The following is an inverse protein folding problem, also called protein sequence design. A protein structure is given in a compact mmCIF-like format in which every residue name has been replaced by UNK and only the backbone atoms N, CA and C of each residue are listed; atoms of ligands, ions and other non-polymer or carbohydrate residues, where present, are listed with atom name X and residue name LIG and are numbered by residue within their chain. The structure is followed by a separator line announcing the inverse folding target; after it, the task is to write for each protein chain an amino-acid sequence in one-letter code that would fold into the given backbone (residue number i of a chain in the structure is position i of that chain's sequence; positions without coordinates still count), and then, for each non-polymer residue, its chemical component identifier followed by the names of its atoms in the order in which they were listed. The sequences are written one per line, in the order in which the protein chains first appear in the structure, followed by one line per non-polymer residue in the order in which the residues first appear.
data_IF_098389911064
#
_entry.id   IF_098389911064
#
_cell.length_a   1.000
_cell.length_b   1.000
_cell.length_c   1.000
_cell.angle_alpha   90.00
_cell.angle_beta   90.00
_cell.angle_gamma   90.00
#
_symmetry.space_group_name_H-M   'P 1'
#
loop_
_entity.id
_entity.type
_entity.pdbx_description
1 polymer ?
#
# COMPACT_ATOMS: atom_id res chain seq x y z
N UNK A 1 -2.60 -51.37 -12.60
CA UNK A 1 -3.27 -50.10 -12.93
C UNK A 1 -3.37 -49.00 -12.10
N UNK A 2 -3.81 -48.96 -10.63
CA UNK A 2 -4.38 -48.04 -10.25
C UNK A 2 -3.18 -47.55 -9.47
N UNK A 3 -2.68 -47.91 -9.26
CA UNK A 3 -1.45 -47.17 -8.34
C UNK A 3 -0.78 -46.05 -9.48
N UNK A 4 -0.59 -45.99 -10.66
CA UNK A 4 -0.23 -44.88 -11.60
C UNK A 4 -1.69 -44.04 -11.33
N UNK A 5 -3.01 -44.45 -11.75
CA UNK A 5 -3.66 -43.51 -11.83
C UNK A 5 -3.83 -42.20 -10.27
N UNK A 6 -2.95 -42.74 -9.08
CA UNK A 6 -2.65 -41.85 -7.61
C UNK A 6 -1.54 -41.37 -7.84
N UNK A 7 -0.31 -41.61 -8.53
CA UNK A 7 0.47 -40.62 -9.25
C UNK A 7 0.10 -39.76 -9.75
N UNK A 8 -0.35 -39.90 -10.74
CA UNK A 8 -0.98 -38.98 -11.92
C UNK A 8 -1.98 -38.09 -11.01
N UNK A 9 -2.42 -37.82 -10.43
CA UNK A 9 -3.36 -37.65 -9.35
C UNK A 9 -2.89 -36.61 -8.55
N UNK A 10 -2.02 -37.27 -7.82
CA UNK A 10 -0.80 -36.46 -6.88
C UNK A 10 -0.11 -35.42 -7.85
N UNK A 11 0.62 -35.30 -8.40
CA UNK A 11 1.34 -34.51 -9.50
C UNK A 11 0.30 -33.28 -10.12
N UNK A 12 -0.98 -33.79 -10.35
CA UNK A 12 -2.24 -32.66 -10.59
C UNK A 12 -2.02 -31.62 -9.65
N UNK A 13 -2.15 -32.27 -8.38
CA UNK A 13 -2.23 -31.36 -7.01
C UNK A 13 -1.32 -30.89 -6.22
N UNK A 14 -0.26 -31.11 -6.70
CA UNK A 14 1.36 -30.79 -6.74
C UNK A 14 1.25 -29.09 -7.77
N UNK A 15 0.67 -29.64 -8.83
CA UNK A 15 0.73 -28.27 -9.73
C UNK A 15 -0.43 -27.37 -9.72
N UNK A 16 -1.41 -28.06 -9.21
CA UNK A 16 -2.34 -27.13 -9.10
C UNK A 16 -1.91 -26.24 -7.45
N UNK A 17 -1.04 -26.68 -6.52
CA UNK A 17 -0.75 -25.67 -5.50
C UNK A 17 0.40 -24.99 -6.00
N UNK A 18 1.18 -25.27 -7.13
CA UNK A 18 2.17 -24.44 -7.53
C UNK A 18 1.68 -23.33 -8.32
N UNK A 19 0.78 -23.66 -9.52
CA UNK A 19 -0.45 -22.83 -9.78
C UNK A 19 -1.03 -21.24 -8.70
N UNK A 20 -1.58 -22.08 -7.66
CA UNK A 20 -2.26 -21.53 -6.31
C UNK A 20 -1.20 -20.50 -6.18
N UNK A 21 0.12 -20.89 -5.53
CA UNK A 21 1.20 -20.41 -4.84
C UNK A 21 1.98 -19.05 -5.90
N UNK A 22 1.82 -19.70 -7.11
CA UNK A 22 2.66 -18.70 -7.81
C UNK A 22 2.07 -17.30 -8.58
N UNK A 23 0.44 -17.28 -8.59
CA UNK A 23 -0.52 -16.65 -8.66
C UNK A 23 -0.18 -15.60 -7.51
N UNK A 24 0.26 -15.77 -6.46
CA UNK A 24 0.33 -14.66 -5.16
C UNK A 24 1.25 -13.63 -5.22
N UNK A 25 2.41 -14.17 -5.71
CA UNK A 25 3.80 -13.58 -5.35
C UNK A 25 3.99 -12.46 -6.21
N UNK A 26 3.13 -11.86 -7.12
CA UNK A 26 3.00 -10.97 -8.47
C UNK A 26 2.12 -9.30 -8.22
N UNK A 27 1.14 -9.43 -7.12
CA UNK A 27 1.07 -7.80 -6.89
C UNK A 27 1.97 -7.20 -7.13
N UNK A 28 2.22 -6.41 -8.26
CA UNK A 28 3.06 -5.50 -8.01
C UNK A 28 3.82 -4.99 -7.21
N UNK A 29 5.13 -5.71 -6.13
CA UNK A 29 6.25 -5.26 -5.47
C UNK A 29 6.87 -4.05 -6.16
N UNK A 30 7.04 -4.06 -7.29
CA UNK A 30 7.50 -2.95 -7.94
C UNK A 30 6.94 -1.22 -8.13
N UNK A 31 5.78 -1.43 -7.88
CA UNK A 31 4.67 -0.26 -7.48
C UNK A 31 5.31 0.86 -6.13
N UNK A 32 5.43 -0.76 -5.03
CA UNK A 32 5.41 -0.10 -3.94
C UNK A 32 6.86 0.63 -3.74
N UNK A 33 8.15 -0.16 -4.23
CA UNK A 33 9.68 0.34 -4.93
C UNK A 33 9.83 1.81 -4.82
N UNK A 34 8.42 1.67 -6.63
CA UNK A 34 9.04 3.29 -6.86
C UNK A 34 8.37 4.09 -6.27
N UNK A 35 7.09 3.69 -5.83
CA UNK A 35 6.13 5.19 -4.81
C UNK A 35 7.03 5.24 -3.49
N UNK A 36 7.71 4.22 -2.80
CA UNK A 36 8.76 4.29 -1.83
C UNK A 36 9.76 5.56 -2.54
N UNK A 37 10.59 5.34 -2.93
CA UNK A 37 11.75 6.51 -3.87
C UNK A 37 11.29 7.40 -4.53
N UNK A 38 9.58 7.84 -4.51
CA UNK A 38 9.59 9.25 -4.77
C UNK A 38 9.07 10.05 -3.48
N UNK A 39 8.18 9.39 -2.15
CA UNK A 39 8.32 9.96 -1.02
C UNK A 39 9.59 9.91 -0.36
N UNK A 40 10.49 9.27 -0.52
CA UNK A 40 12.21 9.53 -0.36
C UNK A 40 12.65 11.48 -1.37
N UNK A 41 12.65 11.21 -2.09
CA UNK A 41 12.95 12.11 -3.15
C UNK A 41 12.05 13.41 -2.32
N UNK A 42 10.79 13.50 -2.42
CA UNK A 42 9.62 14.40 -2.08
C UNK A 42 10.13 14.66 -0.62
N UNK A 43 10.46 13.87 0.49
CA UNK A 43 10.88 14.13 2.01
C UNK A 43 12.42 15.03 1.58
N UNK A 44 13.05 14.48 1.15
CA UNK A 44 14.77 15.24 0.62
C UNK A 44 14.43 16.30 0.60
N UNK A 45 13.22 16.73 -0.38
CA UNK A 45 12.96 18.54 -1.08
C UNK A 45 12.65 18.93 0.14
N UNK A 46 11.69 18.19 0.48
CA UNK A 46 10.81 18.91 2.10
C UNK A 46 12.03 19.23 3.25
N UNK A 47 12.59 18.57 3.50
CA UNK A 47 14.34 19.06 4.42
C UNK A 47 14.94 19.54 3.99
N UNK A 48 15.11 20.07 2.66
CA UNK A 48 15.74 20.77 2.27
C UNK A 48 15.12 22.41 2.37
N UNK A 49 13.89 22.39 1.67
CA UNK A 49 12.98 23.83 2.03
C UNK A 49 12.94 24.15 3.56
N UNK A 50 12.30 23.26 4.18
CA UNK A 50 12.31 23.64 5.72
C UNK A 50 13.79 23.64 6.22
N UNK A 51 14.21 24.85 6.44
CA UNK A 51 15.32 25.03 7.47
C UNK A 51 14.90 24.23 8.74
N UNK A 52 15.77 23.43 8.93
CA UNK A 52 14.95 22.71 10.44
C UNK A 52 15.22 22.90 11.41
N UNK A 53 15.07 24.50 12.01
CA UNK A 53 15.19 24.89 13.10
C UNK A 53 14.26 24.32 14.32
N UNK A 54 15.26 23.74 15.17
CA UNK A 54 14.82 22.48 16.02
C UNK A 54 13.68 22.96 16.89
N UNK A 55 13.02 24.02 16.56
CA UNK A 55 11.63 24.86 18.02
C UNK A 55 10.52 24.54 17.31
N UNK A 56 10.19 25.06 16.08
CA UNK A 56 8.63 24.97 15.37
C UNK A 56 7.52 23.88 14.52
N UNK A 57 8.15 22.80 15.21
CA UNK A 57 7.84 21.53 14.89
C UNK A 57 6.50 21.77 15.16
N UNK A 58 5.77 22.63 16.35
CA UNK A 58 4.49 22.29 16.56
C UNK A 58 3.27 23.48 16.40
N UNK A 59 3.96 24.63 16.47
CA UNK A 59 3.44 25.99 17.01
C UNK A 59 2.89 26.48 15.10
N UNK A 60 3.60 26.40 14.24
CA UNK A 60 2.91 27.31 12.92
C UNK A 60 3.21 25.86 11.94
N UNK A 61 2.23 24.93 12.09
CA UNK A 61 1.93 24.33 10.96
C UNK A 61 1.99 25.63 9.25
N UNK A 62 2.96 25.83 8.73
CA UNK A 62 2.90 27.02 7.62
C UNK A 62 2.55 25.77 6.52
N UNK A 63 1.05 27.09 5.68
CA UNK A 63 0.47 26.60 4.87
C UNK A 63 1.31 25.92 3.67
N UNK A 64 2.85 26.31 3.28
CA UNK A 64 3.87 25.99 2.76
C UNK A 64 3.97 24.10 2.80
N UNK A 65 4.28 23.34 4.02
CA UNK A 65 4.31 22.22 4.13
C UNK A 65 3.02 21.27 3.91
N UNK A 66 2.02 22.01 4.43
CA UNK A 66 0.55 21.55 3.80
C UNK A 66 0.69 21.25 2.08
N UNK A 67 0.80 22.21 1.45
CA UNK A 67 1.21 22.21 -0.15
C UNK A 67 2.28 21.36 -0.50
N UNK A 68 3.33 21.49 0.25
CA UNK A 68 4.71 20.58 -0.60
C UNK A 68 3.45 18.77 -0.26
N UNK A 69 3.35 18.74 0.86
CA UNK A 69 2.60 17.05 1.25
C UNK A 69 1.54 16.73 0.87
N UNK A 70 0.73 17.64 -0.03
CA UNK A 70 -0.62 17.75 -1.54
C UNK A 70 0.99 17.40 -2.68
N UNK A 71 1.11 18.30 -3.18
CA UNK A 71 2.27 17.83 -4.18
C UNK A 71 2.80 17.02 -4.18
N UNK A 72 3.62 16.40 -3.29
CA UNK A 72 4.04 15.13 -2.90
C UNK A 72 3.31 13.92 -3.22
N UNK A 73 2.12 13.85 -2.15
CA UNK A 73 1.40 12.96 -2.14
C UNK A 73 0.74 12.53 -3.90
N UNK A 74 -0.10 13.63 -4.45
CA UNK A 74 -0.39 13.74 -5.97
C UNK A 74 0.70 13.17 -6.63
N UNK A 75 1.25 13.65 -6.43
CA UNK A 75 2.83 13.31 -7.81
C UNK A 75 3.18 11.71 -7.50
N UNK A 76 2.90 11.09 -6.21
CA UNK A 76 3.25 9.94 -5.90
C UNK A 76 1.95 8.72 -6.39
N UNK A 77 0.84 9.64 -6.07
CA UNK A 77 -0.56 9.01 -6.37
C UNK A 77 -0.64 8.53 -8.18
N UNK A 78 -0.75 9.58 -8.56
CA UNK A 78 -0.31 9.86 -10.48
C UNK A 78 0.67 8.60 -11.11
N UNK A 79 2.04 9.14 -10.21
CA UNK A 79 2.87 7.83 -10.07
C UNK A 79 2.32 6.15 -10.55
N UNK A 80 1.97 6.29 -9.11
CA UNK A 80 1.80 5.00 -8.77
C UNK A 80 0.77 4.30 -9.90
N UNK A 81 -0.53 4.96 -9.80
CA UNK A 81 -1.49 4.88 -10.67
C UNK A 81 -0.82 4.55 -12.38
N UNK A 82 0.04 5.45 -12.93
CA UNK A 82 0.56 5.44 -14.31
C UNK A 82 1.46 4.02 -14.54
N UNK A 83 2.06 4.25 -13.37
CA UNK A 83 3.43 2.42 -13.29
C UNK A 83 2.62 1.29 -13.03
N UNK A 84 1.50 1.47 -12.65
CA UNK A 84 0.45 0.30 -12.19
C UNK A 84 -0.24 -0.11 -13.61
N UNK A 85 -0.48 0.93 -14.20
CA UNK A 85 -1.56 1.14 -15.92
C UNK A 85 -0.32 0.25 -16.68
N UNK A 86 0.68 0.72 -16.88
CA UNK A 86 1.55 0.46 -17.71
C UNK A 86 2.45 -0.93 -17.60
N UNK A 87 2.17 -1.45 -16.27
CA UNK A 87 2.79 -2.58 -15.98
C UNK A 87 2.00 -3.56 -16.09
N UNK A 88 0.25 -3.37 -16.26
CA UNK A 88 -0.43 -4.12 -16.68
C UNK A 88 -0.24 -4.50 -18.09
N UNK A 89 -0.58 -3.39 -18.63
CA UNK A 89 -0.12 -3.32 -20.33
C UNK A 89 0.89 -4.56 -20.60
N UNK A 90 2.17 -4.09 -19.90
CA UNK A 90 3.27 -4.59 -20.46
C UNK A 90 3.25 -6.26 -20.22
N UNK A 91 2.13 -6.65 -19.26
CA UNK A 91 1.90 -8.24 -18.84
C UNK A 91 0.80 -9.03 -19.30
N UNK A 92 0.06 -8.44 -20.39
CA UNK A 92 -1.08 -8.72 -21.27
C UNK A 92 -2.15 -9.25 -20.39
N UNK A 93 -2.02 -8.92 -18.71
CA UNK A 93 -3.39 -9.53 -17.74
C UNK A 93 -3.77 -7.78 -17.92
N UNK A 94 -5.33 -8.14 -17.11
CA UNK A 94 -5.97 -6.67 -16.85
C UNK A 94 -5.80 -6.99 -15.59
N UNK A 95 -5.38 -5.24 -15.37
CA UNK A 95 -4.92 -4.81 -13.36
C UNK A 95 -5.86 -5.29 -12.72
N UNK A 96 -7.10 -4.90 -13.24
CA UNK A 96 -8.66 -5.17 -13.13
C UNK A 96 -9.48 -6.46 -12.81
N UNK A 97 -8.39 -7.77 -12.30
CA UNK A 97 -9.35 -8.69 -11.88
C UNK A 97 -10.11 -8.55 -10.83
N UNK A 98 -11.37 -9.57 -11.14
CA UNK A 98 -12.09 -9.37 -9.62
C UNK A 98 -11.51 -9.45 -8.37
N UNK A 99 -9.86 -10.58 -8.07
CA UNK A 99 -9.33 -10.89 -7.05
C UNK A 99 -8.58 -9.41 -6.95
N UNK A 100 -8.47 -8.86 -7.57
CA UNK A 100 -7.22 -7.67 -7.36
C UNK A 100 -8.47 -6.53 -6.56
N UNK A 101 -9.58 -6.09 -6.99
CA UNK A 101 -10.52 -5.67 -7.03
C UNK A 101 -10.97 -5.81 -5.25
N UNK A 102 -11.43 -7.11 -5.22
CA UNK A 102 -11.69 -7.81 -3.95
C UNK A 102 -10.65 -7.26 -2.34
N UNK A 103 -9.00 -7.27 -3.30
CA UNK A 103 -8.02 -7.17 -2.26
C UNK A 103 -8.19 -6.17 -1.79
N UNK A 104 -8.24 -4.82 -3.09
CA UNK A 104 -8.13 -3.13 -2.49
C UNK A 104 -9.36 -3.19 -1.70
N UNK A 105 -10.59 -3.33 -1.91
CA UNK A 105 -11.53 -3.35 -0.86
C UNK A 105 -11.33 -3.45 0.41
N UNK A 106 -10.86 -4.93 0.77
CA UNK A 106 -10.41 -5.35 1.93
C UNK A 106 -9.32 -4.82 2.76
N UNK A 107 -8.49 -4.49 1.98
CA UNK A 107 -7.52 -3.74 2.21
C UNK A 107 -7.93 -1.75 2.52
N UNK A 108 -8.79 -1.37 1.68
CA UNK A 108 -9.43 0.03 1.91
C UNK A 108 -10.04 0.61 3.34
N UNK A 109 -10.83 -0.51 3.26
CA UNK A 109 -11.99 -0.81 4.35
C UNK A 109 -10.97 -0.52 5.61
N UNK A 110 -10.17 -1.27 6.36
CA UNK A 110 -9.50 -0.86 7.67
C UNK A 110 -8.63 0.47 7.66
N UNK A 111 -8.12 1.06 6.27
CA UNK A 111 -7.03 2.48 5.97
C UNK A 111 -8.02 3.45 6.30
N UNK A 112 -9.30 3.41 5.17
CA UNK A 112 -10.30 4.46 5.64
C UNK A 112 -10.72 5.03 7.09
N UNK A 113 -11.08 3.86 7.55
CA UNK A 113 -11.60 3.78 9.34
C UNK A 113 -10.61 4.33 10.39
N UNK A 114 -9.39 3.53 9.61
CA UNK A 114 -8.13 3.87 10.86
C UNK A 114 -7.69 5.71 10.56
N UNK A 115 -7.95 6.06 9.30
CA UNK A 115 -7.48 7.47 8.86
C UNK A 115 -8.66 8.58 9.48
N UNK A 116 -10.14 8.24 9.45
CA UNK A 116 -11.25 8.70 10.28
C UNK A 116 -10.66 9.01 12.10
N UNK A 117 -10.38 7.60 12.58
CA UNK A 117 -9.92 7.84 13.74
C UNK A 117 -8.53 8.59 14.26
N UNK A 118 -8.03 8.43 13.15
CA UNK A 118 -6.35 9.06 13.76
C UNK A 118 -7.25 10.43 13.59
N UNK A 119 -8.05 11.52 12.57
CA UNK A 119 -8.63 12.81 12.80
C UNK A 119 -8.89 13.13 14.23
N UNK A 120 -10.39 12.25 14.40
CA UNK A 120 -11.19 12.37 15.48
C UNK A 120 -9.65 12.68 16.98
N UNK A 121 -8.72 11.71 16.66
CA UNK A 121 -7.75 11.45 18.08
C UNK A 121 -7.16 12.97 17.91
N UNK A 122 -6.37 13.47 16.81
CA UNK A 122 -6.01 15.00 16.58
C UNK A 122 -6.50 15.80 16.94
N UNK A 123 -7.89 15.71 17.20
CA UNK A 123 -9.06 16.83 17.32
C UNK A 123 -9.77 16.79 18.96
N UNK A 124 -9.37 15.38 19.25
CA UNK A 124 -9.15 15.29 21.12
C UNK A 124 -7.56 15.79 21.50
N UNK A 125 -6.80 15.84 20.57
CA UNK A 125 -4.89 16.18 21.45
C UNK A 125 -4.54 15.14 21.69
N UNK A 126 -5.15 13.54 21.64
CA UNK A 126 -4.43 12.83 22.06
C UNK A 126 -3.23 11.99 20.94
N UNK A 127 -2.28 13.09 20.94
CA UNK A 127 -1.37 13.16 19.65
C UNK A 127 -0.28 11.79 19.69
N UNK A 128 0.06 11.40 21.38
CA UNK A 128 0.61 9.86 21.92
C UNK A 128 0.04 8.98 20.97
N UNK A 129 -1.36 8.76 20.97
CA UNK A 129 -2.29 7.64 20.96
C UNK A 129 -1.99 7.18 18.92
N UNK A 130 -1.60 8.07 18.21
CA UNK A 130 -1.95 7.90 16.58
C UNK A 130 -0.35 7.25 16.16
N UNK A 131 0.75 6.82 17.24
CA UNK A 131 1.08 5.91 16.58
C UNK A 131 0.81 4.63 16.68
N UNK A 132 0.35 4.17 17.95
CA UNK A 132 -0.09 2.91 18.23
C UNK A 132 -1.50 2.29 16.96
N UNK A 133 -2.46 4.17 17.40
CA UNK A 133 -3.56 3.56 16.15
C UNK A 133 -2.88 3.07 14.73
N UNK A 134 -2.02 4.13 13.97
CA UNK A 134 -1.88 4.19 12.78
C UNK A 134 -1.50 2.25 12.48
N UNK A 135 -0.31 2.25 13.18
CA UNK A 135 0.14 0.61 13.54
C UNK A 135 -0.88 -0.34 13.43
N UNK A 136 -2.06 -0.44 14.17
CA UNK A 136 -2.81 -1.58 14.38
C UNK A 136 -3.84 -1.68 13.18
N UNK A 137 -4.24 -0.17 12.44
CA UNK A 137 -5.04 -0.47 11.29
C UNK A 137 -4.28 -0.72 9.95
N UNK A 138 -2.84 -0.28 9.92
CA UNK A 138 -2.08 -0.71 8.76
C UNK A 138 -2.02 -2.43 8.92
N UNK A 139 -1.80 -3.01 10.18
CA UNK A 139 -2.20 -4.68 10.46
C UNK A 139 -3.26 -4.99 9.69
N UNK A 140 -4.02 -4.35 10.36
CA UNK A 140 -5.81 -4.91 10.14
C UNK A 140 -5.83 -4.73 8.57
N UNK A 141 -5.26 -3.54 7.91
CA UNK A 141 -5.42 -3.65 6.72
C UNK A 141 -4.38 -4.97 5.59
N UNK A 142 -3.44 -5.24 5.71
CA UNK A 142 -2.53 -6.11 5.43
C UNK A 142 -3.12 -7.39 5.38
N UNK A 143 -3.84 -7.59 6.91
CA UNK A 143 -4.48 -9.05 7.24
C UNK A 143 -5.67 -9.92 6.39
N UNK A 144 -6.34 -7.88 5.91
CA UNK A 144 -7.36 -8.62 5.03
C UNK A 144 -7.13 -8.05 3.65
N UNK A 145 -6.23 -7.30 2.95
CA UNK A 145 -5.35 -8.07 1.69
C UNK A 145 -4.99 -9.33 1.57
N UNK A 146 -4.55 -9.89 2.54
CA UNK A 146 -3.81 -11.04 2.73
C UNK A 146 -4.34 -12.53 2.48
N UNK A 147 -6.05 -12.28 2.67
CA UNK A 147 -6.81 -13.08 2.43
C UNK A 147 -7.20 -13.96 1.61
N UNK A 148 -7.36 -12.63 0.12
CA UNK A 148 -7.80 -13.37 -1.01
C UNK A 148 -6.50 -13.30 -1.97
#
# INVERSE_FOLDING_TARGET
MEKIKDYVKEITEIRSMMERSSKFMLLSGWAGIIAGLIAIAGTFVAFKFLHFSSSTIFCEAKISVLWLALAVLTTALTVAVYCSYNKAVKRGEKLWNPTTRRMLLSLSVPLITGVLIIIVLIINGLNGLIAPFTLIFYGLALFGGGYH
#
